data_IF_307830757645
#
_entry.id   IF_307830757645
#
_cell.length_a   1.000
_cell.length_b   1.000
_cell.length_c   1.000
_cell.angle_alpha   90.00
_cell.angle_beta   90.00
_cell.angle_gamma   90.00
#
_symmetry.space_group_name_H-M   'P 1'
#
loop_
_entity.id
_entity.type
_entity.pdbx_description
1 polymer ?
#
# COMPACT_ATOMS: atom_id res chain seq x y z
N UNK A 1 -3.68 -17.50 2.57
CA UNK A 1 -5.06 -16.59 1.97
C UNK A 1 -6.03 -16.94 3.73
N UNK A 2 -6.21 -17.45 4.94
CA UNK A 2 -6.74 -16.81 5.79
C UNK A 2 -6.05 -15.58 6.31
N UNK A 3 -5.47 -15.35 6.29
CA UNK A 3 -4.34 -13.94 7.34
C UNK A 3 -4.43 -12.77 6.24
N UNK A 4 -4.76 -12.74 5.04
CA UNK A 4 -5.37 -11.82 4.42
C UNK A 4 -6.44 -11.42 3.67
N UNK A 5 -7.71 -11.69 4.20
CA UNK A 5 -8.97 -11.91 4.12
C UNK A 5 -9.61 -10.36 4.44
N UNK A 6 -9.98 -10.00 3.22
CA UNK A 6 -10.21 -8.32 2.83
C UNK A 6 -9.53 -7.19 2.00
N UNK A 7 -8.43 -8.31 1.83
CA UNK A 7 -7.39 -7.17 0.79
C UNK A 7 -7.62 -7.97 -0.45
N UNK A 8 -7.49 -6.76 -1.84
CA UNK A 8 -7.20 -6.93 -3.30
C UNK A 8 -5.66 -7.57 -3.02
N UNK A 9 -5.11 -8.60 -3.25
CA UNK A 9 -3.72 -9.18 -3.77
C UNK A 9 -3.86 -9.50 -4.86
N UNK A 10 -2.48 -8.90 -5.43
CA UNK A 10 -2.12 -8.52 -6.97
C UNK A 10 -1.30 -9.71 -7.09
N UNK A 11 -1.84 -10.51 -8.31
CA UNK A 11 -1.25 -11.82 -8.59
C UNK A 11 -0.23 -11.78 -9.82
N UNK A 12 1.16 -12.37 -9.80
CA UNK A 12 1.29 -12.07 -11.34
C UNK A 12 1.77 -13.89 -12.17
N UNK A 13 1.16 -14.04 -12.69
CA UNK A 13 1.02 -15.22 -13.54
C UNK A 13 1.96 -14.77 -14.82
N UNK A 14 3.08 -16.04 -14.53
CA UNK A 14 3.90 -16.26 -15.35
C UNK A 14 3.42 -17.38 -16.06
N UNK A 15 3.15 -17.84 -17.56
CA UNK A 15 2.89 -18.75 -18.40
C UNK A 15 3.75 -19.06 -18.95
N UNK A 16 4.59 -20.00 -19.18
CA UNK A 16 5.44 -20.69 -19.90
C UNK A 16 4.98 -21.68 -20.89
N UNK A 17 6.26 -21.43 -22.21
CA UNK A 17 5.68 -22.20 -23.54
C UNK A 17 5.43 -23.82 -23.34
N UNK A 18 5.84 -24.72 -22.39
CA UNK A 18 5.28 -25.79 -22.10
C UNK A 18 4.29 -25.99 -21.17
N UNK A 19 3.47 -24.88 -20.75
CA UNK A 19 1.82 -24.81 -20.47
C UNK A 19 2.28 -24.88 -18.50
N UNK A 20 3.45 -24.91 -18.22
CA UNK A 20 3.97 -24.76 -16.53
C UNK A 20 3.43 -23.01 -16.35
N UNK A 21 2.84 -22.49 -15.06
CA UNK A 21 2.86 -21.53 -14.97
C UNK A 21 3.61 -21.29 -13.62
N UNK A 22 4.33 -20.10 -13.52
CA UNK A 22 4.36 -19.85 -11.65
C UNK A 22 3.78 -18.39 -11.31
N UNK A 23 3.44 -18.43 -10.26
CA UNK A 23 2.37 -17.28 -9.55
C UNK A 23 3.28 -16.68 -8.33
N UNK A 24 3.17 -15.37 -8.57
CA UNK A 24 3.86 -14.51 -7.59
C UNK A 24 2.98 -13.83 -6.53
N UNK A 25 2.28 -14.26 -5.64
CA UNK A 25 1.25 -13.68 -4.75
C UNK A 25 2.07 -11.95 -4.28
N UNK A 26 1.51 -11.04 -4.24
CA UNK A 26 2.74 -9.82 -3.92
C UNK A 26 1.42 -9.04 -2.79
N UNK A 27 1.78 -8.34 -1.95
CA UNK A 27 1.35 -7.98 -0.62
C UNK A 27 0.32 -6.73 -1.63
N UNK A 28 -0.81 -6.95 -0.70
CA UNK A 28 -2.01 -6.00 -0.79
C UNK A 28 -1.25 -4.29 -1.45
N UNK A 29 -2.36 -3.82 -2.27
CA UNK A 29 -1.65 -2.26 -2.74
C UNK A 29 -1.45 -1.11 -1.74
N UNK A 30 -0.78 0.05 -1.44
CA UNK A 30 -0.60 0.49 -0.62
C UNK A 30 -1.73 1.36 -0.28
N UNK A 31 -2.13 1.84 -1.20
CA UNK A 31 -3.83 2.31 -1.20
C UNK A 31 -4.74 1.86 -0.82
N UNK A 32 -4.56 0.27 -0.47
CA UNK A 32 -5.90 0.00 0.68
C UNK A 32 -5.47 -0.39 1.59
N UNK A 33 -3.87 -0.39 1.91
CA UNK A 33 -3.21 -1.21 3.34
C UNK A 33 -3.09 0.59 4.35
N UNK A 34 -2.99 1.54 3.02
CA UNK A 34 -3.45 2.93 3.99
C UNK A 34 -5.17 3.17 4.12
N UNK A 35 -6.10 2.89 3.44
CA UNK A 35 -7.04 2.93 3.86
C UNK A 35 -7.87 2.48 5.01
N UNK A 36 -7.46 1.00 4.82
CA UNK A 36 -8.00 0.35 5.99
C UNK A 36 -6.91 1.26 7.60
N UNK A 37 -5.78 1.39 7.39
CA UNK A 37 -5.91 2.08 8.35
C UNK A 37 -5.98 3.69 8.77
N UNK A 38 -6.48 4.50 7.83
CA UNK A 38 -7.05 5.65 7.84
C UNK A 38 -8.72 5.51 8.27
N UNK A 39 -9.14 4.22 8.09
CA UNK A 39 -10.77 3.82 8.64
C UNK A 39 -11.46 4.60 7.46
N UNK A 40 -10.62 4.68 6.26
CA UNK A 40 -11.87 5.56 5.00
C UNK A 40 -11.99 3.80 3.75
N UNK A 41 -13.30 4.91 3.33
CA UNK A 41 -13.57 3.31 2.30
C UNK A 41 -13.11 4.35 0.94
N UNK A 42 -13.14 5.85 0.65
CA UNK A 42 -12.22 6.37 -0.99
C UNK A 42 -11.72 7.29 -0.56
N UNK A 43 -10.79 7.73 -1.45
CA UNK A 43 -9.48 8.63 -1.16
C UNK A 43 -10.45 9.63 -1.68
N UNK A 44 -9.54 11.08 -1.56
CA UNK A 44 -9.88 12.14 -2.09
C UNK A 44 -10.09 12.09 -3.64
N UNK A 45 -11.22 12.39 -4.32
CA UNK A 45 -11.75 13.14 -5.51
C UNK A 45 -10.75 14.00 -6.07
N UNK A 46 -9.70 14.86 -4.84
CA UNK A 46 -9.03 15.63 -4.94
C UNK A 46 -7.77 16.24 -4.18
N UNK A 47 -7.14 15.46 -4.43
CA UNK A 47 -6.29 14.95 -3.14
C UNK A 47 -5.35 16.76 -2.40
N UNK A 48 -5.59 17.40 -3.63
CA UNK A 48 -4.54 18.94 -2.83
C UNK A 48 -5.58 19.93 -2.82
N UNK A 49 -6.92 19.82 -2.68
CA UNK A 49 -8.30 20.54 -2.17
C UNK A 49 -8.93 19.69 -1.39
N UNK A 50 -9.17 18.42 -1.70
CA UNK A 50 -9.94 17.60 -0.13
C UNK A 50 -9.33 16.68 0.30
N UNK A 51 -8.33 17.15 2.02
CA UNK A 51 -7.78 16.08 3.41
C UNK A 51 -9.31 15.22 3.54
N UNK A 52 -9.17 14.20 3.18
CA UNK A 52 -9.84 13.06 3.58
C UNK A 52 -9.56 12.17 4.74
N UNK A 53 -8.36 12.03 5.16
CA UNK A 53 -8.27 11.53 6.67
C UNK A 53 -6.60 12.33 6.79
N UNK A 54 -6.16 11.75 7.99
CA UNK A 54 -4.51 11.99 8.70
C UNK A 54 -4.02 10.72 9.33
N UNK A 55 -3.25 10.44 9.08
CA UNK A 55 -2.08 9.26 9.22
C UNK A 55 -1.10 9.61 10.01
N UNK A 56 -0.58 8.84 11.48
CA UNK A 56 0.62 9.25 12.11
C UNK A 56 2.10 8.60 11.70
N UNK A 57 3.09 9.28 11.51
CA UNK A 57 4.22 8.74 11.12
C UNK A 57 4.26 7.05 11.31
N UNK A 58 3.69 6.78 12.48
CA UNK A 58 3.95 5.13 13.11
C UNK A 58 3.22 4.23 12.42
N UNK A 59 2.31 4.81 11.92
CA UNK A 59 1.46 4.12 11.53
C UNK A 59 1.51 4.12 9.84
N UNK A 60 2.07 4.91 8.88
CA UNK A 60 3.23 4.93 8.15
C UNK A 60 4.40 3.80 7.96
N UNK A 61 5.50 4.05 8.95
CA UNK A 61 6.05 3.02 8.98
C UNK A 61 5.68 1.69 9.75
N UNK A 62 4.50 0.75 10.17
CA UNK A 62 4.10 0.08 9.91
C UNK A 62 2.96 -0.58 8.36
N UNK A 63 2.80 0.37 7.76
CA UNK A 63 2.49 -0.10 6.23
C UNK A 63 3.78 -0.27 5.79
N UNK A 64 4.94 0.59 5.59
CA UNK A 64 6.15 0.25 5.04
C UNK A 64 6.96 -0.82 5.28
N UNK A 65 6.53 -1.29 6.39
CA UNK A 65 7.50 -2.56 7.30
C UNK A 65 6.86 -3.63 6.32
N UNK A 66 5.25 -3.65 6.63
CA UNK A 66 4.46 -5.00 5.90
C UNK A 66 4.67 -5.33 4.48
N UNK A 67 5.03 -3.97 3.57
CA UNK A 67 4.85 -3.53 1.95
C UNK A 67 6.45 -3.85 1.54
N UNK A 68 7.62 -3.47 2.39
CA UNK A 68 9.02 -3.60 2.17
C UNK A 68 9.26 -4.89 1.41
N UNK A 69 8.79 -5.91 1.49
CA UNK A 69 9.10 -7.29 0.83
C UNK A 69 9.02 -7.02 -1.04
N UNK A 70 8.01 -5.75 -1.12
CA UNK A 70 7.74 -5.90 -2.45
C UNK A 70 8.04 -4.21 -3.19
N UNK A 71 8.37 -3.55 -2.18
CA UNK A 71 9.27 -1.91 -2.49
C UNK A 71 10.66 -2.04 -2.82
N UNK A 72 11.04 -1.53 -3.57
CA UNK A 72 12.17 -1.39 -4.34
C UNK A 72 13.47 -0.69 -2.93
N UNK A 73 12.66 -0.11 -2.59
CA UNK A 73 13.30 0.70 -1.02
C UNK A 73 14.98 0.42 -0.37
N UNK A 74 15.74 0.47 -0.30
CA UNK A 74 17.05 0.22 0.62
C UNK A 74 16.70 0.55 1.86
N UNK A 75 16.23 1.45 2.77
CA UNK A 75 15.64 1.26 4.12
C UNK A 75 14.36 1.76 4.35
N UNK A 76 13.76 1.02 5.99
CA UNK A 76 12.63 1.87 6.28
C UNK A 76 11.68 3.08 5.76
N UNK A 77 13.34 4.42 6.63
CA UNK A 77 12.64 5.48 6.11
C UNK A 77 12.31 5.95 4.60
N UNK A 78 13.12 5.40 3.39
CA UNK A 78 12.95 5.51 2.17
C UNK A 78 11.73 4.64 2.02
N UNK A 79 11.26 3.59 2.17
CA UNK A 79 9.82 3.00 2.06
C UNK A 79 8.51 3.77 2.54
N UNK A 80 8.95 4.16 3.80
CA UNK A 80 8.14 5.23 4.45
C UNK A 80 7.91 6.60 3.30
N UNK A 81 8.66 7.17 2.98
CA UNK A 81 8.56 8.49 1.97
C UNK A 81 7.67 8.33 0.39
N UNK A 82 8.25 6.53 0.27
CA UNK A 82 7.18 5.77 -0.90
C UNK A 82 5.49 5.75 -0.24
N UNK A 83 5.21 5.51 0.76
CA UNK A 83 3.59 5.37 1.42
C UNK A 83 3.73 6.46 1.40
N UNK A 84 4.17 8.14 1.99
CA UNK A 84 3.80 8.76 2.51
C UNK A 84 3.13 9.77 0.82
N UNK A 85 4.21 9.56 -0.02
CA UNK A 85 4.03 9.89 -1.65
C UNK A 85 2.53 9.26 -1.71
N UNK A 86 2.31 8.15 -1.39
CA UNK A 86 0.38 7.61 -1.67
C UNK A 86 -0.18 7.75 -1.40
N UNK A 87 0.00 8.30 0.28
CA UNK A 87 -0.91 8.86 0.77
C UNK A 87 -1.18 10.59 0.80
N UNK A 88 -0.47 11.55 0.28
CA UNK A 88 -0.56 12.67 -0.20
C UNK A 88 -1.47 12.35 -1.06
N UNK A 89 -1.00 11.63 -2.20
CA UNK A 89 -1.34 11.56 -3.50
C UNK A 89 -3.46 11.33 -3.19
N UNK A 90 -3.55 10.29 -2.14
CA UNK A 90 -5.01 10.21 -1.95
C UNK A 90 -5.61 11.27 -1.28
N UNK A 91 -4.89 12.42 -0.41
CA UNK A 91 -5.62 13.38 0.19
C UNK A 91 -5.60 12.63 1.31
N UNK A 92 -4.26 12.17 1.94
CA UNK A 92 -4.29 12.06 3.68
C UNK A 92 -2.95 12.70 3.58
N UNK A 93 -3.09 12.85 5.08
CA UNK A 93 -2.32 14.21 5.50
C UNK A 93 -1.71 13.54 6.81
N UNK A 94 0.35 13.54 6.19
CA UNK A 94 0.49 12.45 7.50
C UNK A 94 1.19 13.04 8.65
N UNK A 95 0.74 13.50 9.97
CA UNK A 95 0.95 14.18 11.19
C UNK A 95 2.00 13.37 12.15
N UNK A 96 2.40 14.12 12.96
CA UNK A 96 3.62 13.26 13.54
C UNK A 96 2.89 12.76 15.23
#
# INVERSE_FOLDING_TARGET
TKDQMGFVVPVVISVYDDRTFSFITKTPPASDLIKKMANIKKGSSSAKKDKVASLTREQIKEIAQRKMPDLNAYSVEAAMKIIEGTARNMGITVVD
#
